data_IF_173933871393
#
_entry.id   IF_173933871393
#
_cell.length_a   1.000
_cell.length_b   1.000
_cell.length_c   1.000
_cell.angle_alpha   90.00
_cell.angle_beta   90.00
_cell.angle_gamma   90.00
#
_symmetry.space_group_name_H-M   'P 1'
#
loop_
_entity.id
_entity.type
_entity.pdbx_description
1 polymer ?
#
# COMPACT_ATOMS: atom_id res chain seq x y z
N UNK A 1 -24.77 10.07 15.18
CA UNK A 1 -23.10 9.89 15.39
C UNK A 1 -22.41 11.36 15.68
N UNK A 2 -22.18 11.39 16.79
CA UNK A 2 -21.53 12.70 17.06
C UNK A 2 -20.25 13.26 16.22
N UNK A 3 -20.13 14.82 15.66
CA UNK A 3 -19.05 14.93 14.82
C UNK A 3 -17.72 14.55 15.43
N UNK A 4 -17.60 14.39 16.45
CA UNK A 4 -16.58 13.43 17.33
C UNK A 4 -16.23 11.95 17.11
N UNK A 5 -17.06 11.20 17.37
CA UNK A 5 -16.95 9.78 16.95
C UNK A 5 -17.04 9.94 15.64
N UNK A 6 -17.64 10.29 14.11
CA UNK A 6 -17.26 10.53 13.33
C UNK A 6 -16.20 10.34 12.78
N UNK A 7 -15.50 11.33 12.97
CA UNK A 7 -13.73 11.59 13.13
C UNK A 7 -13.14 10.75 13.63
N UNK A 8 -13.33 10.01 14.87
CA UNK A 8 -12.24 8.97 15.20
C UNK A 8 -12.62 7.91 14.34
N UNK A 9 -13.99 7.69 14.22
CA UNK A 9 -14.18 6.57 13.55
C UNK A 9 -13.47 6.42 11.93
N UNK A 10 -13.64 7.46 11.13
CA UNK A 10 -12.69 8.07 10.10
C UNK A 10 -11.45 7.71 10.18
N UNK A 11 -10.54 8.19 11.29
CA UNK A 11 -9.43 8.10 11.10
C UNK A 11 -8.55 6.78 11.79
N UNK A 12 -9.50 6.02 12.56
CA UNK A 12 -9.32 4.78 12.93
C UNK A 12 -9.44 3.72 11.44
N UNK A 13 -10.67 3.98 11.16
CA UNK A 13 -10.76 2.94 9.53
C UNK A 13 -9.32 3.36 9.01
N UNK A 14 -9.13 4.75 8.48
CA UNK A 14 -7.82 4.95 7.73
C UNK A 14 -6.08 4.22 8.59
N UNK A 15 -6.63 4.39 9.62
CA UNK A 15 -5.25 3.57 9.96
C UNK A 15 -5.14 2.15 9.91
N UNK A 16 -6.38 1.62 10.53
CA UNK A 16 -6.47 -0.12 10.26
C UNK A 16 -6.47 -0.29 8.66
N UNK A 17 -7.30 0.78 7.46
CA UNK A 17 -7.05 0.02 6.22
C UNK A 17 -5.74 0.15 5.82
N UNK A 18 -4.74 1.10 6.14
CA UNK A 18 -3.61 1.90 5.32
C UNK A 18 -2.49 0.38 5.99
N UNK A 19 -2.78 -0.07 7.34
CA UNK A 19 -2.06 -0.79 7.72
C UNK A 19 -2.15 -2.29 7.09
N UNK A 20 -3.56 -2.49 6.94
CA UNK A 20 -3.49 -3.76 6.31
C UNK A 20 -3.31 -4.17 4.87
N UNK A 21 -3.27 -3.09 4.13
CA UNK A 21 -3.06 -2.58 2.77
C UNK A 21 -1.06 -2.91 2.96
N UNK A 22 -0.75 -2.51 3.84
CA UNK A 22 0.94 -2.37 4.17
C UNK A 22 1.44 -3.86 4.00
N UNK A 23 0.34 -4.37 5.07
CA UNK A 23 0.48 -5.80 5.73
C UNK A 23 0.39 -7.10 4.40
N UNK A 24 -0.81 -6.75 3.57
CA UNK A 24 -0.73 -7.42 2.46
C UNK A 24 0.82 -7.28 1.00
N UNK A 25 1.35 -5.89 1.47
CA UNK A 25 2.42 -5.74 0.52
C UNK A 25 3.45 -6.55 1.20
N UNK A 26 3.65 -6.62 2.63
CA UNK A 26 4.90 -7.29 3.46
C UNK A 26 4.62 -9.25 3.28
N UNK A 27 3.47 -9.88 2.78
CA UNK A 27 2.84 -10.78 3.25
C UNK A 27 3.70 -11.23 1.63
N UNK A 28 3.11 -10.20 0.50
CA UNK A 28 3.89 -10.58 -0.59
C UNK A 28 5.32 -10.89 -1.11
N UNK A 29 6.32 -9.73 -0.26
CA UNK A 29 7.64 -9.88 0.09
C UNK A 29 8.03 -11.05 0.66
N UNK A 30 7.62 -11.11 1.93
CA UNK A 30 8.51 -12.38 2.65
C UNK A 30 7.90 -13.69 2.72
N UNK A 31 6.68 -14.27 2.40
CA UNK A 31 6.67 -15.39 1.56
C UNK A 31 6.44 -15.30 0.14
N UNK A 32 5.61 -14.76 -0.53
CA UNK A 32 5.68 -15.12 -2.21
C UNK A 32 6.57 -14.73 -2.85
N UNK A 33 7.57 -13.75 -2.44
CA UNK A 33 9.14 -12.57 -2.96
C UNK A 33 9.67 -14.34 -2.76
N UNK A 34 10.13 -15.04 -1.58
CA UNK A 34 11.00 -15.80 -1.12
C UNK A 34 10.72 -16.95 -2.10
N UNK A 35 9.55 -17.47 -2.20
CA UNK A 35 9.14 -18.28 -2.62
C UNK A 35 9.43 -18.37 -4.37
N UNK A 36 8.97 -16.84 -5.14
CA UNK A 36 9.38 -17.05 -6.03
C UNK A 36 10.99 -17.04 -6.72
N UNK A 37 11.55 -16.00 -5.86
CA UNK A 37 13.30 -16.16 -5.94
C UNK A 37 13.83 -17.80 -6.13
N UNK A 38 13.08 -18.78 -5.40
CA UNK A 38 13.43 -19.91 -5.41
C UNK A 38 12.82 -20.81 -6.78
N UNK A 39 11.61 -20.59 -7.26
CA UNK A 39 11.28 -21.14 -8.54
C UNK A 39 12.08 -20.95 -9.94
N UNK A 40 11.57 -21.68 -10.82
CA UNK A 40 12.10 -21.48 -12.21
C UNK A 40 11.36 -20.46 -12.69
N UNK A 41 12.06 -20.11 -13.29
CA UNK A 41 11.40 -18.21 -14.00
C UNK A 41 10.20 -18.51 -14.69
N UNK A 42 10.33 -19.66 -15.63
CA UNK A 42 9.03 -19.89 -16.67
C UNK A 42 7.61 -20.56 -15.55
N UNK A 43 7.66 -21.51 -14.47
CA UNK A 43 7.37 -21.72 -13.63
C UNK A 43 6.60 -20.92 -12.86
N UNK A 44 7.48 -20.14 -12.28
CA UNK A 44 7.04 -18.89 -11.49
C UNK A 44 5.75 -17.92 -12.68
N UNK A 45 6.85 -17.31 -13.65
CA UNK A 45 5.59 -16.39 -14.45
C UNK A 45 4.79 -17.48 -14.85
N UNK A 46 4.30 -18.15 -15.35
CA UNK A 46 3.15 -19.45 -15.52
C UNK A 46 2.15 -18.94 -14.78
N UNK A 47 2.50 -19.35 -13.06
CA UNK A 47 1.50 -19.59 -12.30
C UNK A 47 1.35 -17.87 -11.62
N UNK A 48 2.14 -16.59 -12.02
CA UNK A 48 2.28 -15.22 -11.49
C UNK A 48 0.84 -14.87 -11.25
N UNK A 49 -0.05 -14.90 -12.79
CA UNK A 49 -1.28 -14.07 -12.90
C UNK A 49 -2.48 -14.81 -11.87
N UNK A 50 -2.44 -15.96 -11.21
CA UNK A 50 -3.43 -16.49 -10.59
C UNK A 50 -3.26 -15.97 -8.81
N UNK A 51 -2.14 -16.21 -8.34
CA UNK A 51 -1.35 -15.89 -7.74
C UNK A 51 -1.57 -14.37 -7.17
N UNK A 52 -1.40 -13.33 -8.34
CA UNK A 52 -1.48 -11.82 -8.33
C UNK A 52 -3.53 -11.86 -8.53
N UNK A 53 -3.98 -12.33 -8.77
CA UNK A 53 -6.16 -11.77 -8.08
C UNK A 53 -5.90 -12.46 -6.94
N UNK A 54 -5.59 -13.24 -6.44
CA UNK A 54 -5.83 -13.39 -4.49
C UNK A 54 -5.39 -12.36 -4.35
N UNK A 55 -4.15 -11.59 -4.15
CA UNK A 55 -3.78 -10.78 -3.26
C UNK A 55 -4.80 -8.98 -4.12
N UNK A 56 -4.79 -9.08 -5.18
CA UNK A 56 -5.42 -7.98 -5.79
C UNK A 56 -6.83 -7.88 -5.44
N UNK A 57 -7.80 -8.68 -5.27
CA UNK A 57 -9.14 -8.64 -4.62
C UNK A 57 -9.04 -8.37 -3.54
N UNK A 58 -7.85 -8.44 -2.79
CA UNK A 58 -7.83 -8.58 -1.33
C UNK A 58 -7.63 -6.80 -0.73
N UNK A 59 -6.70 -6.77 -1.51
CA UNK A 59 -5.61 -5.80 -1.26
C UNK A 59 -6.39 -4.18 -2.12
N UNK A 60 -6.71 -4.61 -3.30
CA UNK A 60 -7.25 -2.96 -4.00
C UNK A 60 -8.60 -2.57 -2.97
N UNK A 61 -9.90 -3.25 -2.64
CA UNK A 61 -10.59 -2.54 -1.47
C UNK A 61 -9.81 -2.07 -0.34
N UNK A 62 -9.21 -2.30 0.18
CA UNK A 62 -8.07 -1.37 1.01
C UNK A 62 -7.56 -0.32 0.83
N UNK A 63 -6.60 -0.37 -0.12
CA UNK A 63 -6.56 1.16 -0.73
C UNK A 63 -7.26 1.44 -1.01
N UNK A 64 -8.36 1.53 -1.81
CA UNK A 64 -9.30 2.33 -1.76
C UNK A 64 -10.20 2.70 -0.68
N UNK A 65 -10.24 1.94 0.52
CA UNK A 65 -10.54 2.24 1.82
C UNK A 65 -9.53 3.67 2.60
N UNK A 66 -8.62 3.57 2.20
CA UNK A 66 -7.12 4.15 2.96
C UNK A 66 -7.14 5.42 2.22
N UNK A 67 -7.38 5.40 0.87
CA UNK A 67 -7.55 6.55 -0.18
C UNK A 67 -8.76 7.71 0.56
N UNK A 68 -9.68 7.26 0.64
CA UNK A 68 -11.15 7.68 0.76
C UNK A 68 -11.24 8.11 2.41
N UNK A 69 -10.34 7.72 3.06
CA UNK A 69 -9.80 7.74 4.65
C UNK A 69 -9.35 9.20 4.79
N UNK A 70 -7.84 8.91 4.34
CA UNK A 70 -6.99 10.22 4.11
C UNK A 70 -7.48 11.27 3.70
N UNK A 71 -8.11 11.36 2.33
CA UNK A 71 -8.87 12.50 2.46
C UNK A 71 -9.81 12.83 3.10
N UNK A 72 -10.38 11.68 3.48
CA UNK A 72 -11.52 12.63 5.03
C UNK A 72 -10.75 13.29 6.36
N UNK A 73 -9.93 12.55 6.29
CA UNK A 73 -8.92 12.61 7.77
C UNK A 73 -8.14 14.14 7.75
N UNK A 74 -7.20 14.47 6.63
CA UNK A 74 -6.87 15.61 6.33
C UNK A 74 -8.28 16.52 6.27
N UNK A 75 -9.32 16.71 5.81
CA UNK A 75 -10.62 17.40 5.67
C UNK A 75 -10.92 17.88 7.33
N UNK A 76 -10.96 16.72 8.27
CA UNK A 76 -11.19 16.66 9.25
C UNK A 76 -10.24 17.29 10.17
N UNK A 77 -9.24 16.91 10.26
CA UNK A 77 -7.90 17.72 11.09
C UNK A 77 -7.37 18.98 10.46
N UNK A 78 -8.25 20.08 9.22
CA UNK A 78 -7.84 20.98 8.37
C UNK A 78 -7.60 21.99 9.55
N UNK A 79 -8.24 22.41 10.50
CA UNK A 79 -8.21 23.27 11.50
C UNK A 79 -6.60 22.98 12.56
N UNK A 80 -6.17 21.51 12.63
CA UNK A 80 -5.27 21.31 13.53
C UNK A 80 -4.06 21.38 12.92
N UNK A 81 -2.91 22.19 12.40
CA UNK A 81 -1.98 22.36 11.73
C UNK A 81 -1.28 21.48 12.07
N UNK A 82 -0.97 20.81 12.74
CA UNK A 82 0.15 19.35 13.65
C UNK A 82 -0.16 18.36 13.23
N UNK A 83 -1.75 18.07 13.39
CA UNK A 83 -2.15 16.78 12.79
C UNK A 83 -2.18 16.61 11.27
N UNK A 84 -2.98 18.01 10.60
CA UNK A 84 -3.18 18.01 9.18
C UNK A 84 -1.29 17.88 8.87
N UNK A 85 -0.61 18.33 9.06
CA UNK A 85 0.89 17.91 8.34
C UNK A 85 1.28 16.94 8.24
N UNK A 86 0.75 15.73 9.33
CA UNK A 86 1.34 14.63 8.98
C UNK A 86 0.22 13.60 8.48
N UNK A 87 -1.27 13.94 8.60
CA UNK A 87 -2.06 13.42 7.77
C UNK A 87 -1.68 13.44 5.62
N UNK A 88 -0.95 15.00 5.38
CA UNK A 88 -0.29 15.74 3.97
C UNK A 88 0.66 14.30 4.11
N UNK A 89 1.50 14.10 4.74
CA UNK A 89 2.72 13.51 5.11
C UNK A 89 1.99 11.91 4.45
N UNK A 90 1.32 11.30 4.73
CA UNK A 90 0.57 10.24 4.69
C UNK A 90 0.31 10.04 3.42
N UNK A 91 -0.24 11.36 3.24
CA UNK A 91 -1.06 11.14 1.60
C UNK A 91 -0.12 11.72 0.04
N UNK A 92 1.25 11.92 0.58
CA UNK A 92 2.32 12.04 -0.31
C UNK A 92 2.58 10.56 -0.38
N UNK A 93 3.00 9.89 0.44
CA UNK A 93 3.43 8.35 0.67
C UNK A 93 2.38 7.54 -0.07
N UNK A 94 1.29 7.83 0.17
CA UNK A 94 0.21 6.84 -0.59
C UNK A 94 0.53 7.62 -2.06
N UNK A 95 0.52 8.59 -2.30
CA UNK A 95 0.48 9.27 -3.73
C UNK A 95 1.60 8.18 -4.67
N UNK A 96 3.08 8.43 -3.94
CA UNK A 96 4.48 8.02 -4.17
C UNK A 96 3.70 6.27 -4.65
N UNK A 97 3.20 5.58 -3.52
CA UNK A 97 3.08 4.18 -3.63
C UNK A 97 2.21 4.08 -4.82
N UNK A 98 1.37 4.99 -4.66
CA UNK A 98 0.46 4.65 -6.11
C UNK A 98 1.11 5.21 -7.66
N UNK A 99 2.31 5.94 -7.73
CA UNK A 99 3.11 6.24 -8.69
C UNK A 99 3.74 5.02 -9.33
N UNK A 100 4.29 4.44 -8.75
CA UNK A 100 5.02 3.17 -8.55
C UNK A 100 4.26 1.74 -9.08
N UNK A 101 2.55 1.59 -8.46
CA UNK A 101 1.65 1.02 -9.00
C UNK A 101 1.34 1.02 -10.21
N UNK A 102 1.25 2.18 -10.47
CA UNK A 102 0.77 2.58 -11.93
C UNK A 102 1.00 2.87 -12.95
N UNK A 103 3.08 3.05 -12.69
CA UNK A 103 4.16 3.55 -13.70
C UNK A 103 4.83 2.51 -13.83
N UNK A 104 4.80 0.87 -13.01
CA UNK A 104 5.58 -0.38 -13.33
C UNK A 104 4.74 -1.28 -13.13
N UNK A 105 4.00 -1.57 -11.96
CA UNK A 105 3.57 -2.53 -11.35
C UNK A 105 2.20 -3.54 -12.22
N UNK A 106 1.25 -2.20 -12.49
CA UNK A 106 0.10 -2.58 -13.75
C UNK A 106 0.98 -2.59 -14.78
N UNK A 107 1.29 -2.21 -15.57
CA UNK A 107 1.85 -2.36 -16.62
C UNK A 107 2.72 -4.13 -16.98
N UNK A 108 3.75 -3.90 -15.96
CA UNK A 108 4.31 -5.10 -16.17
C UNK A 108 3.83 -6.58 -15.94
N UNK A 109 2.66 -6.26 -14.56
CA UNK A 109 1.98 -7.20 -14.41
C UNK A 109 0.99 -7.66 -15.50
N UNK A 110 0.27 -7.02 -16.43
CA UNK A 110 -0.15 -6.89 -17.68
C UNK A 110 0.92 -7.72 -18.43
N UNK A 111 2.04 -7.26 -18.88
CA UNK A 111 3.30 -8.36 -19.86
C UNK A 111 3.73 -9.61 -19.58
N UNK A 112 3.12 -9.50 -18.12
CA UNK A 112 3.67 -11.35 -17.68
C UNK A 112 2.73 -12.00 -18.06
N UNK A 113 1.09 -11.68 -18.31
CA UNK A 113 0.02 -11.98 -18.75
C UNK A 113 0.58 -12.59 -20.42
N UNK A 114 1.14 -11.85 -21.24
CA UNK A 114 1.11 -11.91 -22.55
C UNK A 114 1.98 -12.73 -23.06
N UNK A 115 3.12 -13.69 -22.04
CA UNK A 115 3.75 -14.77 -22.30
C UNK A 115 4.48 -14.80 -23.52
N UNK A 116 5.14 -13.44 -23.71
CA UNK A 116 6.38 -13.02 -24.30
C UNK A 116 7.92 -13.95 -24.40
N UNK A 117 8.12 -13.82 -22.38
CA UNK A 117 9.51 -13.66 -22.18
C UNK A 117 10.14 -15.71 -21.94
N UNK A 118 11.49 -15.13 -22.59
CA UNK A 118 12.62 -16.19 -22.37
C UNK A 118 12.39 -16.28 -20.72
N UNK A 119 13.26 -17.45 -20.43
CA UNK A 119 13.40 -17.59 -18.96
C UNK A 119 14.46 -16.71 -18.08
N UNK A 120 15.56 -16.28 -19.43
CA UNK A 120 16.51 -15.20 -18.87
C UNK A 120 15.38 -14.03 -18.06
N UNK A 121 14.74 -13.47 -19.37
CA UNK A 121 13.81 -12.27 -19.27
C UNK A 121 12.83 -12.37 -17.91
N UNK A 122 12.08 -13.18 -18.01
CA UNK A 122 11.55 -13.62 -16.49
C UNK A 122 12.12 -13.76 -15.09
N UNK A 123 13.42 -13.74 -15.84
CA UNK A 123 14.30 -14.01 -14.20
C UNK A 123 14.39 -12.69 -13.85
N UNK A 124 14.76 -11.80 -14.71
CA UNK A 124 15.54 -10.53 -14.71
C UNK A 124 14.15 -9.50 -14.18
N UNK A 125 12.70 -9.90 -14.89
CA UNK A 125 11.61 -9.24 -14.81
C UNK A 125 10.52 -9.19 -13.52
N UNK A 126 11.63 -10.54 -12.62
CA UNK A 126 10.97 -11.36 -11.25
C UNK A 126 12.04 -10.32 -10.37
N UNK A 127 13.54 -10.02 -10.67
CA UNK A 127 14.33 -9.89 -10.01
C UNK A 127 13.78 -8.01 -9.77
N UNK A 128 13.52 -7.55 -10.91
CA UNK A 128 13.28 -6.12 -10.46
C UNK A 128 12.12 -5.67 -10.00
N UNK A 129 11.02 -6.55 -10.10
CA UNK A 129 9.15 -6.50 -10.04
C UNK A 129 9.67 -6.88 -7.81
N UNK A 130 10.37 -7.46 -7.76
CA UNK A 130 11.13 -7.80 -6.39
C UNK A 130 11.64 -6.45 -5.68
N UNK A 131 12.58 -6.48 -6.37
CA UNK A 131 13.22 -4.97 -5.57
C UNK A 131 12.90 -3.78 -5.67
N UNK A 132 11.52 -3.27 -6.49
CA UNK A 132 11.20 -2.10 -6.65
C UNK A 132 9.81 -2.76 -5.09
N UNK A 133 9.42 -3.92 -5.49
CA UNK A 133 8.49 -4.18 -4.43
C UNK A 133 8.72 -3.99 -2.86
N UNK A 134 10.10 -4.17 -2.60
CA UNK A 134 10.44 -3.89 -1.14
C UNK A 134 10.66 -2.52 -1.28
N UNK A 135 11.07 -1.71 -1.83
CA UNK A 135 10.76 0.21 -1.99
C UNK A 135 9.16 0.32 -2.05
N UNK A 136 8.56 -0.34 -2.51
CA UNK A 136 6.92 -0.06 -2.54
C UNK A 136 6.68 -0.05 -1.13
N UNK A 137 6.81 -1.31 -0.28
CA UNK A 137 6.40 -2.18 1.16
C UNK A 137 6.84 -0.99 2.10
N UNK A 138 8.20 -0.51 2.15
CA UNK A 138 8.41 0.61 3.15
C UNK A 138 7.87 1.56 3.36
N UNK A 139 7.44 2.29 1.79
CA UNK A 139 6.50 3.18 1.29
C UNK A 139 4.98 3.21 2.09
N UNK A 140 4.43 2.18 1.92
CA UNK A 140 3.06 1.58 2.33
C UNK A 140 3.43 1.67 3.69
N UNK A 141 4.41 1.00 4.54
CA UNK A 141 4.48 0.86 5.63
C UNK A 141 4.31 1.85 6.54
N UNK A 142 4.67 2.97 5.95
CA UNK A 142 5.01 4.56 6.62
C UNK A 142 3.77 5.51 6.80
N UNK A 143 2.71 4.89 5.71
CA UNK A 143 1.27 5.76 5.90
C UNK A 143 0.98 5.47 6.84
N UNK A 144 0.20 3.86 7.75
CA UNK A 144 -0.10 3.73 8.98
C UNK A 144 0.59 4.73 9.90
N UNK A 145 1.89 4.50 10.25
CA UNK A 145 2.73 5.09 10.66
C UNK A 145 2.37 6.71 11.19
N UNK A 146 2.38 7.58 9.76
CA UNK A 146 2.20 8.63 9.79
C UNK A 146 0.72 8.85 10.45
N UNK A 147 -0.20 8.54 9.25
CA UNK A 147 -1.71 8.36 10.08
C UNK A 147 -2.28 8.48 11.48
N UNK A 148 -1.37 7.06 12.58
CA UNK A 148 -1.44 7.26 13.20
C UNK A 148 -0.97 8.19 14.52
N UNK A 149 0.64 8.68 14.02
CA UNK A 149 0.64 9.88 14.66
C UNK A 149 0.04 11.06 14.29
N UNK A 150 -0.65 11.31 13.24
CA UNK A 150 -1.36 12.43 13.33
C UNK A 150 -2.77 12.36 14.48
N UNK A 151 -3.32 11.10 14.72
CA UNK A 151 -4.25 10.30 15.61
C UNK A 151 -4.02 11.08 16.91
N UNK A 152 -2.22 10.62 17.13
CA UNK A 152 -1.83 10.89 18.65
C UNK A 152 -1.74 12.35 18.89
N UNK A 153 -0.77 13.12 17.90
CA UNK A 153 -0.48 14.71 17.85
C UNK A 153 -2.23 15.34 18.33
N UNK A 154 -3.49 14.97 17.94
CA UNK A 154 -4.18 15.53 17.66
C UNK A 154 -4.95 15.15 19.24
N UNK A 155 -5.14 14.05 19.92
CA UNK A 155 -5.58 13.62 21.14
C UNK A 155 -4.69 14.45 22.26
N UNK A 156 -3.49 14.55 22.63
CA UNK A 156 -2.53 15.52 23.33
C UNK A 156 -3.46 16.49 23.31
N UNK A 157 -3.48 17.32 22.22
CA UNK A 157 -3.88 18.27 22.06
C UNK A 157 -5.28 18.81 22.80
N UNK A 158 -6.32 17.83 22.83
CA UNK A 158 -7.31 17.68 23.19
C UNK A 158 -7.59 17.93 25.08
N UNK A 159 -6.20 17.15 25.54
CA UNK A 159 -6.07 17.38 26.74
C UNK A 159 -5.46 18.39 27.47
N UNK A 160 -4.64 19.50 26.89
CA UNK A 160 -4.52 20.12 27.71
C UNK A 160 -5.11 21.54 27.14
#
# INVERSE_FOLDING_TARGET
MTPETYRKTVNLTTVIASAAFAGGGLLILVSYGIRWLGMDSLVWRAGFWDEFLNFALTIIPLNLVTLVGLVLSVRLDWQNRAARRLWMWAVRLYFANALFTLGYFIPQNILLILDSYTASEASTVRATWLGLHVIRVAIALAVPVFALLAVFERSERAAT
#
